data_IF_688502091264
#
_entry.id   IF_688502091264
#
_cell.length_a   1.000
_cell.length_b   1.000
_cell.length_c   1.000
_cell.angle_alpha   90.00
_cell.angle_beta   90.00
_cell.angle_gamma   90.00
#
_symmetry.space_group_name_H-M   'P 1'
#
loop_
_entity.id
_entity.type
_entity.pdbx_description
1 polymer ?
#
# COMPACT_ATOMS: atom_id res chain seq x y z
N UNK A 1 14.64 22.58 17.14
CA UNK A 1 13.29 22.56 17.72
C UNK A 1 13.56 22.49 19.06
N UNK A 2 12.44 23.28 20.38
CA UNK A 2 13.05 22.81 21.44
C UNK A 2 13.28 21.07 22.19
N UNK A 3 14.41 21.24 23.18
CA UNK A 3 14.18 19.68 23.52
C UNK A 3 13.13 18.96 24.44
N UNK A 4 12.07 19.98 24.88
CA UNK A 4 11.16 19.91 25.75
C UNK A 4 9.73 19.27 24.61
N UNK A 5 9.53 20.21 23.46
CA UNK A 5 8.94 20.08 22.30
C UNK A 5 9.31 18.48 21.70
N UNK A 6 10.36 18.10 21.68
CA UNK A 6 10.57 16.79 20.94
C UNK A 6 10.39 15.83 22.17
N UNK A 7 10.63 15.93 23.19
CA UNK A 7 10.28 14.92 24.10
C UNK A 7 8.82 14.96 24.41
N UNK A 8 7.70 16.05 24.31
CA UNK A 8 6.49 15.50 24.31
C UNK A 8 5.58 15.06 23.23
N UNK A 9 6.32 14.99 21.92
CA UNK A 9 5.80 14.11 20.95
C UNK A 9 6.65 13.01 20.87
N UNK A 10 7.46 12.52 21.34
CA UNK A 10 7.79 11.12 21.97
C UNK A 10 7.35 10.89 23.03
N UNK A 11 6.66 11.03 23.67
CA UNK A 11 5.71 10.62 24.75
C UNK A 11 4.39 10.57 24.11
N UNK A 12 3.97 10.97 23.42
CA UNK A 12 2.24 11.27 23.09
C UNK A 12 2.67 10.39 21.87
N UNK A 13 3.61 9.91 21.19
CA UNK A 13 3.72 8.76 20.37
C UNK A 13 4.04 7.37 20.94
N UNK A 14 4.45 7.24 21.69
CA UNK A 14 4.68 6.17 22.50
C UNK A 14 3.07 5.70 23.39
N UNK A 15 2.82 6.71 23.85
CA UNK A 15 1.24 6.30 24.21
C UNK A 15 0.10 5.95 23.28
N UNK A 16 0.49 6.61 21.99
CA UNK A 16 -0.70 5.95 21.10
C UNK A 16 -0.04 4.86 20.64
N UNK A 17 0.82 4.44 20.55
CA UNK A 17 1.64 2.56 20.08
C UNK A 17 0.96 2.23 21.09
N UNK A 18 1.26 2.44 22.74
CA UNK A 18 0.82 1.98 23.78
C UNK A 18 -0.84 1.24 23.78
N UNK A 19 -1.56 2.58 23.46
CA UNK A 19 -3.49 2.44 23.40
C UNK A 19 -3.31 1.27 22.23
N UNK A 20 -3.00 1.06 21.11
CA UNK A 20 -3.02 0.51 19.92
C UNK A 20 -2.76 -1.05 20.64
N UNK A 21 -1.87 -0.83 20.98
CA UNK A 21 -1.05 -2.75 21.62
C UNK A 21 -2.52 -2.92 22.42
N UNK A 22 -2.37 -2.14 23.35
CA UNK A 22 -3.78 -2.50 24.76
C UNK A 22 -4.64 -3.46 24.04
N UNK A 23 -5.30 -2.34 22.95
CA UNK A 23 -6.84 -2.79 22.16
C UNK A 23 -6.58 -3.91 21.22
N UNK A 24 -5.56 -4.19 20.90
CA UNK A 24 -4.75 -5.35 20.03
C UNK A 24 -4.68 -6.59 20.76
N UNK A 25 -4.24 -6.16 22.23
CA UNK A 25 -4.07 -7.18 23.26
C UNK A 25 -5.50 -7.70 23.60
N UNK A 26 -6.67 -7.07 24.09
CA UNK A 26 -7.65 -7.08 24.65
C UNK A 26 -8.60 -7.57 23.71
N UNK A 27 -8.63 -7.32 22.19
CA UNK A 27 -9.66 -7.72 21.43
C UNK A 27 -8.84 -8.90 20.08
N UNK A 28 -8.09 -8.81 19.91
CA UNK A 28 -7.48 -10.14 19.59
C UNK A 28 -7.82 -10.14 18.13
N UNK A 29 -7.96 -11.31 17.69
CA UNK A 29 -9.15 -11.44 16.20
C UNK A 29 -10.13 -10.91 15.82
N UNK A 30 -11.50 -10.60 16.69
CA UNK A 30 -12.15 -9.70 16.98
C UNK A 30 -11.93 -7.97 16.63
N UNK A 31 -10.59 -8.05 16.44
CA UNK A 31 -10.04 -6.53 16.35
C UNK A 31 -10.75 -5.62 15.03
N UNK A 32 -11.77 -4.95 15.36
CA UNK A 32 -12.40 -4.06 14.72
C UNK A 32 -12.09 -2.35 14.74
N UNK A 33 -11.62 -1.72 13.52
CA UNK A 33 -10.78 -0.57 13.08
C UNK A 33 -11.55 0.60 13.53
N UNK A 34 -11.27 1.20 14.32
CA UNK A 34 -12.38 2.54 14.72
C UNK A 34 -12.11 3.73 14.36
N UNK A 35 -12.10 4.64 12.92
CA UNK A 35 -11.85 5.09 12.13
C UNK A 35 -11.82 5.05 10.67
N UNK A 36 -10.81 6.16 10.17
CA UNK A 36 -10.35 5.84 8.75
C UNK A 36 -8.82 5.74 8.22
N UNK A 37 -7.53 5.72 9.25
CA UNK A 37 -6.89 4.79 8.83
C UNK A 37 -5.75 4.75 10.15
N UNK A 38 -5.07 3.82 10.00
CA UNK A 38 -4.03 3.53 10.48
C UNK A 38 -2.44 3.57 10.09
N UNK A 39 -2.62 4.75 9.19
CA UNK A 39 -1.92 5.32 8.45
C UNK A 39 -0.52 6.22 9.06
N UNK A 40 -0.46 6.60 10.20
CA UNK A 40 0.34 7.11 10.83
C UNK A 40 1.43 6.05 11.21
N UNK A 41 0.98 5.02 11.67
CA UNK A 41 2.29 3.66 11.78
C UNK A 41 2.98 3.67 11.00
N UNK A 42 2.99 3.64 9.49
CA UNK A 42 3.80 3.90 8.65
C UNK A 42 4.65 5.36 8.57
N UNK A 43 4.30 6.42 9.02
CA UNK A 43 5.08 7.58 9.41
C UNK A 43 5.70 7.15 10.76
N UNK A 44 5.51 6.36 11.25
CA UNK A 44 6.40 6.50 12.93
C UNK A 44 7.37 5.27 12.61
N UNK A 45 7.42 4.84 11.82
CA UNK A 45 8.75 3.63 11.12
C UNK A 45 9.51 4.29 10.62
N UNK A 46 9.71 5.38 10.36
CA UNK A 46 10.60 6.44 9.55
C UNK A 46 11.01 7.50 10.62
N UNK A 47 10.80 7.71 12.34
CA UNK A 47 11.43 8.23 12.96
C UNK A 47 12.61 8.10 13.70
N UNK A 48 13.47 8.74 14.24
CA UNK A 48 14.69 8.65 14.78
C UNK A 48 14.86 7.04 15.45
N UNK A 49 14.05 7.65 16.37
CA UNK A 49 13.41 6.94 17.36
C UNK A 49 13.12 5.12 17.12
N UNK A 50 14.50 4.16 17.57
CA UNK A 50 14.33 2.74 17.69
C UNK A 50 12.76 2.11 18.12
N UNK A 51 13.09 2.72 19.02
CA UNK A 51 11.75 1.73 19.83
C UNK A 51 10.45 1.82 18.74
N UNK A 52 9.99 2.91 18.82
CA UNK A 52 8.86 3.68 18.19
C UNK A 52 8.97 2.77 16.40
N UNK A 53 10.25 3.11 16.27
CA UNK A 53 10.18 2.20 14.74
C UNK A 53 9.81 0.73 14.74
N UNK A 54 10.35 0.11 15.98
CA UNK A 54 10.53 -1.25 16.10
C UNK A 54 8.39 -1.64 16.41
N UNK A 55 8.42 -0.71 17.25
CA UNK A 55 6.67 -0.45 17.99
C UNK A 55 5.93 -0.54 16.71
N UNK A 56 5.99 0.15 15.75
CA UNK A 56 5.37 0.72 15.32
C UNK A 56 5.32 -0.59 13.94
N UNK A 57 6.38 -1.06 13.25
CA UNK A 57 6.39 -1.93 12.91
C UNK A 57 5.55 -3.38 13.29
N UNK A 58 5.93 -3.79 14.86
CA UNK A 58 5.12 -4.97 15.08
C UNK A 58 3.69 -4.70 15.15
N UNK A 59 3.16 -3.49 15.03
CA UNK A 59 1.47 -2.94 15.55
C UNK A 59 1.22 -3.45 14.09
N UNK A 60 1.68 -2.46 13.22
CA UNK A 60 0.76 -2.91 11.60
C UNK A 60 1.05 -4.30 11.08
N UNK A 61 2.42 -5.17 11.47
CA UNK A 61 1.99 -6.79 10.79
C UNK A 61 1.02 -7.05 12.06
N UNK A 62 0.76 -6.91 12.79
CA UNK A 62 -0.16 -7.46 13.67
C UNK A 62 -1.61 -6.82 13.03
N UNK A 63 -1.54 -5.72 12.45
CA UNK A 63 -3.22 -5.56 12.11
C UNK A 63 -2.94 -5.98 10.79
N UNK A 64 -2.53 -6.02 10.05
CA UNK A 64 -2.06 -6.70 8.26
C UNK A 64 -2.47 -7.74 8.62
N UNK A 65 -2.10 -8.65 9.17
CA UNK A 65 -2.48 -10.38 9.78
C UNK A 65 -3.51 -10.15 9.98
N UNK A 66 -4.38 -9.29 10.94
CA UNK A 66 -5.59 -9.71 11.58
C UNK A 66 -6.63 -9.14 10.19
N UNK A 67 -6.54 -8.21 9.38
CA UNK A 67 -7.46 -7.75 8.47
C UNK A 67 -7.26 -8.76 6.84
N UNK A 68 -5.94 -9.17 6.39
CA UNK A 68 -5.63 -10.27 5.99
C UNK A 68 -6.79 -11.65 6.15
N UNK A 69 -6.74 -11.70 7.18
CA UNK A 69 -7.09 -13.17 8.02
C UNK A 69 -8.80 -12.85 8.23
N UNK A 70 -9.31 -11.81 8.07
CA UNK A 70 -11.04 -11.64 7.85
C UNK A 70 -11.17 -11.47 6.60
N UNK A 71 -10.29 -10.67 5.86
CA UNK A 71 -10.81 -10.82 4.24
C UNK A 71 -11.00 -12.36 3.43
N UNK A 72 -10.45 -13.21 4.30
CA UNK A 72 -10.42 -14.15 3.34
C UNK A 72 -12.21 -15.04 3.81
N UNK A 73 -12.62 -14.98 5.03
CA UNK A 73 -13.75 -14.75 5.16
C UNK A 73 -14.94 -14.04 4.45
N UNK A 74 -14.33 -12.49 4.45
CA UNK A 74 -15.16 -11.75 3.83
C UNK A 74 -15.63 -11.93 2.30
N UNK A 75 -14.17 -11.94 1.51
CA UNK A 75 -14.67 -12.20 0.14
C UNK A 75 -14.28 -12.72 -0.36
N UNK A 76 -14.08 -12.75 -2.27
CA UNK A 76 -14.17 -13.51 -2.93
C UNK A 76 -13.07 -12.73 -3.90
N UNK A 77 -12.38 -13.98 -4.59
CA UNK A 77 -11.80 -13.79 -6.07
C UNK A 77 -12.32 -12.44 -6.86
N UNK A 78 -13.25 -12.59 -7.36
CA UNK A 78 -13.99 -11.80 -8.27
C UNK A 78 -14.62 -10.34 -7.51
N UNK A 79 -14.30 -9.64 -5.84
CA UNK A 79 -14.89 -8.75 -5.33
C UNK A 79 -14.33 -7.64 -5.96
N UNK A 80 -14.65 -6.83 -6.22
CA UNK A 80 -14.40 -5.36 -6.60
C UNK A 80 -13.92 -4.50 -5.50
N UNK A 81 -12.28 -3.75 -6.15
CA UNK A 81 -11.93 -3.44 -4.87
C UNK A 81 -12.60 -2.32 -4.52
N UNK A 82 -13.51 -1.37 -4.79
CA UNK A 82 -14.19 -0.14 -4.16
C UNK A 82 -14.68 -0.78 -3.09
N UNK A 83 -15.19 -1.91 -2.77
CA UNK A 83 -15.81 -2.59 -1.42
C UNK A 83 -14.73 -2.90 -0.59
N UNK A 84 -13.60 -2.76 -0.44
CA UNK A 84 -12.84 -2.99 0.48
C UNK A 84 -12.89 -1.30 1.11
N UNK A 85 -12.30 -1.55 2.49
CA UNK A 85 -12.09 -0.45 3.04
C UNK A 85 -10.48 -0.01 3.25
N UNK A 86 -10.70 1.17 3.64
CA UNK A 86 -8.89 1.59 3.58
C UNK A 86 -8.01 0.55 3.92
N UNK A 87 -8.58 0.16 5.41
CA UNK A 87 -7.50 -0.88 6.14
C UNK A 87 -7.16 -2.11 5.31
N UNK A 88 -8.18 -2.76 4.77
CA UNK A 88 -8.48 -3.74 4.16
C UNK A 88 -6.96 -3.26 2.84
N UNK A 89 -7.34 -2.49 2.22
CA UNK A 89 -6.60 -1.94 1.19
C UNK A 89 -4.92 -1.79 1.24
N UNK A 90 -4.61 -1.27 2.78
CA UNK A 90 -4.06 -0.78 2.96
C UNK A 90 -2.85 -2.01 3.42
N UNK A 91 -3.67 -3.21 4.61
CA UNK A 91 -2.76 -4.71 4.16
C UNK A 91 -2.42 -5.52 2.95
N UNK A 92 -3.73 -5.17 1.96
CA UNK A 92 -2.66 -5.77 1.04
C UNK A 92 -1.77 -5.08 0.18
N UNK A 93 -1.41 -3.67 0.05
CA UNK A 93 -0.75 -2.84 -0.06
C UNK A 93 0.95 -3.46 0.24
N UNK A 94 1.07 -4.39 1.85
CA UNK A 94 1.60 -4.65 2.28
C UNK A 94 2.48 -6.20 2.13
N UNK A 95 1.58 -6.87 0.76
CA UNK A 95 1.80 -8.30 0.83
C UNK A 95 3.04 -7.80 -0.50
N UNK A 96 4.33 -8.90 -0.43
CA UNK A 96 4.91 -9.01 -1.34
C UNK A 96 4.90 -10.13 -2.05
N UNK A 97 4.14 -10.68 -3.23
CA UNK A 97 3.91 -11.54 -4.19
C UNK A 97 5.16 -11.80 -5.10
N UNK A 98 5.74 -12.75 -4.64
CA UNK A 98 6.95 -13.34 -5.59
C UNK A 98 6.61 -13.18 -7.31
N UNK A 99 5.58 -13.51 -7.71
CA UNK A 99 4.95 -14.25 -9.05
C UNK A 99 3.80 -13.76 -9.04
N UNK A 100 2.86 -14.08 -10.28
CA UNK A 100 1.36 -13.52 -10.38
C UNK A 100 0.27 -14.98 -9.84
N UNK A 101 0.87 -15.86 -9.89
CA UNK A 101 0.21 -16.96 -9.23
C UNK A 101 1.51 -17.53 -7.94
N UNK A 102 2.20 -16.77 -6.77
CA UNK A 102 2.48 -17.18 -5.52
C UNK A 102 1.93 -18.22 -4.96
N UNK A 103 1.64 -18.95 -4.34
CA UNK A 103 1.28 -20.21 -3.74
C UNK A 103 1.16 -19.61 -2.06
N UNK A 104 2.04 -18.89 -1.78
CA UNK A 104 2.25 -18.79 -0.73
C UNK A 104 1.39 -17.67 0.24
N UNK A 105 0.68 -17.32 -1.10
CA UNK A 105 -0.58 -16.10 -0.45
C UNK A 105 -2.10 -16.91 -0.66
N UNK A 106 -2.84 -16.31 0.42
CA UNK A 106 -4.02 -16.99 0.00
C UNK A 106 -4.93 -16.30 -2.16
N UNK A 107 -5.27 -16.97 -2.34
CA UNK A 107 -5.66 -16.67 -3.76
C UNK A 107 -6.67 -15.50 -3.49
N UNK A 108 -7.73 -15.33 -2.96
CA UNK A 108 -8.45 -13.90 -2.43
C UNK A 108 -7.70 -12.80 -2.28
N UNK A 109 -6.45 -13.24 -1.25
CA UNK A 109 -5.88 -11.93 -1.08
C UNK A 109 -4.67 -11.90 -2.55
N UNK A 110 -4.36 -12.54 -3.06
CA UNK A 110 -3.58 -12.50 -4.53
C UNK A 110 -4.53 -11.97 -5.66
N UNK A 111 -5.47 -12.17 -5.90
CA UNK A 111 -6.30 -11.51 -6.69
C UNK A 111 -6.46 -9.97 -6.28
N UNK A 112 -7.23 -9.93 -5.37
CA UNK A 112 -7.44 -8.41 -4.85
C UNK A 112 -6.38 -7.16 -5.16
N UNK A 113 -4.95 -7.92 -4.18
CA UNK A 113 -3.78 -7.05 -4.87
C UNK A 113 -3.73 -6.92 -6.41
N UNK A 114 -3.89 -7.55 -7.06
CA UNK A 114 -3.61 -6.96 -8.54
C UNK A 114 -4.67 -6.45 -8.95
N UNK A 115 -5.95 -6.65 -8.72
CA UNK A 115 -7.14 -5.96 -9.13
C UNK A 115 -6.48 -4.29 -8.55
N UNK A 116 -6.09 -4.25 -7.52
CA UNK A 116 -5.64 -3.11 -7.05
C UNK A 116 -4.30 -2.34 -7.51
N UNK A 117 -3.20 -3.12 -8.30
CA UNK A 117 -2.33 -2.76 -9.21
C UNK A 117 -2.93 -2.04 -10.05
N UNK A 118 -4.49 -3.00 -10.83
CA UNK A 118 -4.73 -2.42 -12.36
C UNK A 118 -5.44 -1.52 -12.06
N UNK A 119 -6.17 -1.34 -10.95
CA UNK A 119 -6.73 0.36 -10.93
C UNK A 119 -5.95 1.17 -10.17
N UNK A 120 -4.75 1.08 -9.96
CA UNK A 120 -3.41 2.09 -9.65
C UNK A 120 -3.33 2.11 -11.15
N UNK A 121 -3.00 1.55 -12.02
CA UNK A 121 -2.31 1.90 -13.03
C UNK A 121 -3.59 2.70 -14.27
N UNK A 122 -4.45 2.12 -13.79
CA UNK A 122 -5.72 2.43 -15.01
C UNK A 122 -5.92 4.07 -14.40
N UNK A 123 -5.40 4.33 -13.00
CA UNK A 123 -5.82 5.67 -12.46
C UNK A 123 -4.44 6.81 -12.97
N UNK A 124 -3.08 6.07 -13.29
CA UNK A 124 -2.08 6.75 -13.61
C UNK A 124 -2.24 7.21 -15.59
N UNK A 125 -2.66 6.24 -15.88
CA UNK A 125 -3.19 6.53 -17.32
C UNK A 125 -3.94 7.52 -17.59
N UNK A 126 -5.38 7.70 -16.58
CA UNK A 126 -5.67 8.35 -17.02
C UNK A 126 -5.59 10.22 -16.16
N UNK A 127 -4.91 10.14 -15.77
CA UNK A 127 -4.09 11.44 -15.13
C UNK A 127 -3.21 11.90 -16.21
N UNK A 128 -2.49 10.80 -17.02
CA UNK A 128 -1.67 11.55 -18.36
C UNK A 128 -2.96 11.43 -18.74
N UNK A 129 -3.59 11.31 -19.34
CA UNK A 129 -4.96 11.41 -20.38
C UNK A 129 -5.15 12.73 -20.54
N UNK A 130 -5.77 13.34 -18.79
CA UNK A 130 -6.14 14.43 -18.34
C UNK A 130 -5.17 15.58 -17.98
N UNK A 131 -4.10 15.39 -18.19
CA UNK A 131 -3.06 16.20 -17.47
C UNK A 131 -2.21 16.73 -18.51
N UNK A 132 -1.89 16.00 -19.99
CA UNK A 132 -1.04 15.62 -21.05
C UNK A 132 0.46 16.01 -20.58
N UNK A 133 1.40 16.97 -21.54
CA UNK A 133 2.17 17.33 -21.26
C UNK A 133 2.88 17.58 -19.66
N UNK A 134 1.31 18.56 -19.31
CA UNK A 134 2.11 18.74 -18.04
C UNK A 134 2.19 17.91 -16.76
N UNK A 135 1.28 16.49 -17.35
CA UNK A 135 2.18 15.34 -16.36
C UNK A 135 3.39 15.23 -16.04
N UNK A 136 3.57 14.79 -14.23
CA UNK A 136 4.89 14.66 -14.15
C UNK A 136 4.88 13.07 -13.50
N UNK A 137 5.87 12.03 -13.10
CA UNK A 137 5.66 10.98 -12.86
C UNK A 137 6.95 10.77 -11.93
N UNK A 138 7.00 10.43 -10.29
CA UNK A 138 8.06 10.96 -9.50
C UNK A 138 8.67 8.99 -9.74
N UNK A 139 10.29 9.30 -10.16
CA UNK A 139 11.20 8.07 -10.19
C UNK A 139 10.46 6.58 -9.77
N UNK A 140 10.09 7.13 -8.44
CA UNK A 140 9.92 5.57 -7.71
C UNK A 140 8.67 4.88 -8.48
N UNK A 141 7.43 5.92 -9.07
CA UNK A 141 5.75 5.46 -9.60
C UNK A 141 6.21 4.85 -10.80
N UNK A 142 7.43 5.86 -11.25
CA UNK A 142 7.97 5.05 -12.78
C UNK A 142 8.66 3.60 -12.88
N UNK A 143 9.38 3.49 -11.46
CA UNK A 143 10.32 2.24 -11.18
C UNK A 143 9.08 1.40 -10.75
N UNK A 144 8.05 1.21 -10.01
CA UNK A 144 6.51 0.34 -9.85
C UNK A 144 6.18 0.29 -11.17
N UNK A 145 5.97 1.12 -12.09
CA UNK A 145 5.23 0.93 -13.70
C UNK A 145 5.94 0.03 -14.36
N UNK A 146 7.32 0.50 -14.39
CA UNK A 146 8.53 -1.04 -14.96
C UNK A 146 8.28 -2.19 -14.47
N UNK A 147 8.24 -2.33 -13.35
CA UNK A 147 8.16 -3.84 -12.53
C UNK A 147 6.76 -4.21 -13.08
N UNK A 148 5.92 -3.42 -12.97
CA UNK A 148 4.51 -4.35 -13.42
C UNK A 148 4.02 -4.63 -15.31
N UNK A 149 5.42 -4.24 -15.67
CA UNK A 149 6.17 -4.84 -17.12
C UNK A 149 6.89 -6.41 -17.20
N UNK A 150 6.97 -7.00 -16.06
CA UNK A 150 7.54 -8.20 -15.54
C UNK A 150 6.46 -9.18 -15.78
N UNK A 151 7.39 -10.41 -16.20
CA UNK A 151 6.35 -11.33 -16.40
C UNK A 151 6.40 -12.55 -14.95
N UNK A 152 6.44 -11.74 -13.93
CA UNK A 152 5.79 -12.26 -12.52
C UNK A 152 4.26 -11.28 -12.27
N UNK A 153 3.97 -10.72 -12.99
CA UNK A 153 2.79 -9.63 -12.83
C UNK A 153 1.47 -10.27 -13.88
N UNK A 154 0.09 -10.30 -13.47
CA UNK A 154 -0.89 -10.84 -14.49
C UNK A 154 -0.60 -10.22 -15.98
N UNK A 155 -0.93 -10.78 -17.39
CA UNK A 155 -0.85 -10.57 -18.24
C UNK A 155 -1.61 -9.14 -18.67
N UNK A 156 -2.79 -9.25 -18.40
CA UNK A 156 -3.50 -8.29 -18.18
C UNK A 156 -2.85 -6.78 -17.40
N UNK A 157 -2.28 -7.23 -16.45
CA UNK A 157 -1.51 -5.83 -16.13
C UNK A 157 -0.57 -5.05 -16.94
N UNK A 158 0.17 -6.33 -17.17
CA UNK A 158 1.71 -6.32 -18.05
C UNK A 158 1.40 -5.08 -19.35
N UNK A 159 0.20 -5.85 -19.91
CA UNK A 159 -0.16 -5.20 -20.99
C UNK A 159 -0.65 -3.63 -21.15
N UNK A 160 -1.31 -3.28 -20.06
CA UNK A 160 -2.04 -1.77 -19.43
C UNK A 160 -0.48 -1.07 -18.90
N UNK A 161 0.47 -1.62 -18.22
CA UNK A 161 1.91 -0.57 -17.64
C UNK A 161 2.79 -0.44 -18.60
N UNK A 162 2.86 -1.65 -20.08
CA UNK A 162 3.50 -1.52 -21.32
C UNK A 162 2.79 -0.42 -22.49
N UNK A 163 1.72 -0.53 -22.36
CA UNK A 163 0.78 0.30 -22.70
C UNK A 163 1.30 2.13 -22.17
N UNK A 164 0.67 2.41 -21.23
CA UNK A 164 1.32 3.71 -20.19
C UNK A 164 2.73 4.06 -20.79
N UNK A 165 3.87 3.04 -20.45
CA UNK A 165 5.04 3.76 -20.95
C UNK A 165 4.89 3.82 -22.51
N UNK A 166 4.43 3.44 -23.20
CA UNK A 166 4.52 3.90 -24.81
C UNK A 166 3.67 5.19 -24.82
N UNK A 167 2.70 5.52 -24.34
CA UNK A 167 2.08 6.41 -24.15
C UNK A 167 3.06 7.84 -23.48
N UNK A 168 3.51 7.63 -22.72
CA UNK A 168 4.44 8.36 -21.75
C UNK A 168 5.63 8.65 -23.00
N UNK A 169 6.26 7.66 -23.64
CA UNK A 169 7.39 7.92 -24.26
C UNK A 169 6.48 8.99 -25.49
N UNK A 170 5.42 8.84 -25.92
CA UNK A 170 5.03 9.48 -27.08
C UNK A 170 5.01 10.57 -26.73
N UNK A 171 4.32 10.88 -25.86
CA UNK A 171 3.87 12.23 -24.67
C UNK A 171 5.33 13.28 -24.67
N UNK A 172 6.52 13.38 -24.03
CA UNK A 172 7.24 13.55 -23.80
C UNK A 172 8.85 13.67 -24.45
N UNK A 173 9.22 12.19 -25.07
CA UNK A 173 10.17 11.76 -25.83
C UNK A 173 10.59 10.26 -24.38
N UNK A 174 11.46 10.18 -25.69
CA UNK A 174 12.81 8.47 -24.70
C UNK A 174 13.04 9.03 -23.56
N UNK A 175 12.51 8.63 -22.27
CA UNK A 175 13.54 8.71 -20.89
C UNK A 175 13.31 10.25 -20.10
N UNK A 176 12.18 10.92 -20.63
CA UNK A 176 11.92 12.33 -19.82
C UNK A 176 10.92 12.80 -19.16
N UNK A 177 10.35 12.10 -18.49
CA UNK A 177 9.33 11.95 -17.86
C UNK A 177 9.32 11.81 -16.43
N UNK A 178 10.65 11.79 -15.55
CA UNK A 178 10.69 12.43 -13.85
C UNK A 178 11.33 13.48 -13.85
N UNK A 179 10.80 14.40 -12.90
CA UNK A 179 10.93 15.25 -12.50
C UNK A 179 11.80 15.29 -10.95
#
# INVERSE_FOLDING_TARGET
MSPFISQLKRESIKARLKELSDQLSTEGKGFLPKGQSYGYLRAYQYLPDKDIQEEAKRLQKALDTIFLADMVHKYHRTTKIYVLTQYEKDALRNIRPRSKNDNNIDPVHLSLYWQMHETDIDFEINRLDISGRSYKIPEGKYKWLKYNCSNNVPDRIQAKAKRHIVNLDKTFGNGKYSA
#
